data_IF_629432203939
#
_entry.id   IF_629432203939
#
_cell.length_a   1.000
_cell.length_b   1.000
_cell.length_c   1.000
_cell.angle_alpha   90.00
_cell.angle_beta   90.00
_cell.angle_gamma   90.00
#
_symmetry.space_group_name_H-M   'P 1'
#
loop_
_entity.id
_entity.type
_entity.pdbx_description
1 polymer ?
#
# COMPACT_ATOMS: atom_id res chain seq x y z
N UNK A 1 -1.58 -29.40 15.30
CA UNK A 1 -2.52 -28.94 14.33
C UNK A 1 -1.33 -28.80 13.31
N UNK A 2 -1.36 -29.77 12.10
CA UNK A 2 -0.40 -29.08 10.82
C UNK A 2 -0.48 -28.07 10.40
N UNK A 3 0.92 -27.35 10.32
CA UNK A 3 0.95 -25.89 9.78
C UNK A 3 0.52 -26.12 8.38
N UNK A 4 -0.06 -25.11 8.17
CA UNK A 4 -0.80 -24.56 6.21
C UNK A 4 0.42 -24.24 6.03
N UNK A 5 0.76 -24.79 4.11
CA UNK A 5 1.48 -24.50 3.26
C UNK A 5 1.29 -22.66 2.55
N UNK A 6 0.30 -21.86 3.13
CA UNK A 6 0.41 -20.49 3.49
C UNK A 6 1.62 -19.92 4.92
N UNK A 7 1.22 -20.88 5.95
CA UNK A 7 2.20 -20.36 7.06
C UNK A 7 3.51 -20.71 7.27
N UNK A 8 3.89 -22.32 6.33
CA UNK A 8 5.09 -22.31 6.30
C UNK A 8 6.05 -21.31 5.41
N UNK A 9 5.29 -20.98 3.71
CA UNK A 9 6.12 -19.97 3.18
C UNK A 9 5.91 -18.62 3.78
N UNK A 10 4.84 -17.98 4.74
CA UNK A 10 5.30 -16.94 5.46
C UNK A 10 6.26 -16.89 6.31
N UNK A 11 6.53 -18.23 7.28
CA UNK A 11 7.55 -18.16 8.07
C UNK A 11 9.06 -18.59 7.62
N UNK A 12 9.15 -18.78 5.93
CA UNK A 12 10.11 -18.80 5.50
C UNK A 12 10.27 -17.33 5.03
N UNK A 13 9.51 -16.65 4.66
CA UNK A 13 9.89 -15.39 4.15
C UNK A 13 10.28 -13.95 5.30
N UNK A 14 9.71 -14.73 6.22
CA UNK A 14 9.91 -13.85 7.58
C UNK A 14 11.62 -14.13 8.07
N UNK A 15 11.91 -15.49 8.00
CA UNK A 15 13.53 -15.90 7.98
C UNK A 15 14.55 -15.71 7.11
N UNK A 16 14.21 -15.09 5.85
CA UNK A 16 15.00 -14.28 4.26
C UNK A 16 14.78 -13.23 4.15
N UNK A 17 13.76 -12.53 4.68
CA UNK A 17 13.70 -11.02 4.14
C UNK A 17 14.18 -10.54 5.74
N UNK A 18 14.55 -9.69 5.14
CA UNK A 18 14.35 -8.25 6.19
C UNK A 18 13.27 -7.32 5.69
N UNK A 19 12.11 -7.54 6.86
CA UNK A 19 11.70 -6.48 7.12
C UNK A 19 12.05 -5.11 7.37
N UNK A 20 11.22 -3.86 6.77
CA UNK A 20 12.09 -2.25 7.22
C UNK A 20 11.66 -2.82 8.41
N UNK A 21 12.45 -2.15 9.38
CA UNK A 21 11.62 -2.30 10.82
C UNK A 21 10.40 -1.71 10.79
N UNK A 22 8.98 -2.61 11.08
CA UNK A 22 8.06 -1.78 11.28
C UNK A 22 7.91 -0.71 12.14
N UNK A 23 7.86 0.02 11.92
CA UNK A 23 7.99 1.80 11.74
C UNK A 23 6.23 1.87 12.07
N UNK A 24 5.37 1.73 13.29
CA UNK A 24 4.05 1.93 13.22
C UNK A 24 4.31 3.85 12.73
N UNK A 25 3.59 3.76 11.68
CA UNK A 25 3.71 5.12 10.72
C UNK A 25 4.03 6.18 11.44
N UNK A 26 5.21 6.73 11.03
CA UNK A 26 5.61 7.92 11.33
C UNK A 26 4.88 9.17 10.99
N UNK A 27 3.44 9.12 10.24
CA UNK A 27 2.68 9.94 9.51
C UNK A 27 1.38 9.39 10.32
N UNK A 28 0.95 10.51 10.59
CA UNK A 28 -0.62 10.68 10.78
C UNK A 28 -1.61 10.30 9.39
N UNK A 29 -2.43 9.82 9.74
CA UNK A 29 -3.46 9.27 8.68
C UNK A 29 -3.33 9.85 7.63
N UNK A 30 -3.80 11.17 7.35
CA UNK A 30 -3.41 12.38 6.53
C UNK A 30 -2.35 12.15 5.91
N UNK A 31 -1.22 12.54 6.45
CA UNK A 31 0.30 12.39 5.97
C UNK A 31 -0.08 10.58 5.14
N UNK A 32 -0.27 9.91 5.84
CA UNK A 32 -0.45 8.16 5.00
C UNK A 32 -0.89 8.37 3.51
N UNK A 33 -2.21 9.48 3.64
CA UNK A 33 -3.05 9.52 2.25
C UNK A 33 -2.31 10.37 1.70
N UNK A 34 -1.39 11.37 1.89
CA UNK A 34 -0.54 12.17 1.01
C UNK A 34 0.25 11.41 0.39
N UNK A 35 1.38 10.76 0.85
CA UNK A 35 2.52 9.86 1.21
C UNK A 35 1.84 8.99 0.01
N UNK A 36 0.72 8.05 0.26
CA UNK A 36 0.48 6.71 -1.08
C UNK A 36 -0.53 7.46 -2.25
N UNK A 37 -0.90 8.87 -1.93
CA UNK A 37 -1.47 9.43 -3.33
C UNK A 37 -0.11 9.53 -4.01
N UNK A 38 0.83 10.26 -3.25
CA UNK A 38 2.30 10.38 -4.07
C UNK A 38 3.13 9.41 -4.55
N UNK A 39 2.99 8.06 -3.85
CA UNK A 39 3.05 6.77 -4.57
C UNK A 39 2.94 5.96 -5.85
N UNK A 40 1.29 6.35 -6.20
CA UNK A 40 0.92 6.50 -7.26
C UNK A 40 2.23 6.10 -8.09
N UNK A 41 2.32 5.31 -9.44
CA UNK A 41 2.59 5.13 -10.47
C UNK A 41 4.32 5.79 -10.34
N UNK A 42 4.83 5.74 -8.67
CA UNK A 42 6.27 6.09 -8.63
C UNK A 42 7.31 5.39 -8.08
N UNK A 43 8.27 5.69 -8.10
CA UNK A 43 9.22 4.44 -7.85
C UNK A 43 9.46 4.97 -5.82
N UNK A 44 9.53 4.57 -5.36
CA UNK A 44 9.67 4.83 -3.26
C UNK A 44 10.75 6.03 -3.41
N UNK A 45 11.96 5.81 -4.06
CA UNK A 45 12.70 6.73 -3.60
C UNK A 45 12.03 8.23 -4.37
N UNK A 46 11.93 8.17 -5.61
CA UNK A 46 10.75 9.32 -5.96
C UNK A 46 9.98 9.91 -4.95
N UNK A 47 9.22 9.30 -4.03
CA UNK A 47 8.41 9.34 -3.57
C UNK A 47 8.63 9.51 -1.87
N UNK A 48 9.53 9.35 -1.63
CA UNK A 48 10.13 9.82 -0.16
C UNK A 48 10.83 11.37 -0.94
N UNK A 49 11.64 11.27 -1.95
CA UNK A 49 11.69 12.85 -2.43
C UNK A 49 10.88 13.63 -2.60
N UNK A 50 9.78 13.25 -3.15
CA UNK A 50 8.65 14.63 -3.42
C UNK A 50 8.06 15.17 -2.14
N UNK A 51 7.98 13.58 -0.89
CA UNK A 51 7.42 13.87 -0.02
C UNK A 51 7.91 15.02 0.72
N UNK A 52 9.23 14.79 1.16
CA UNK A 52 10.70 15.37 1.91
C UNK A 52 10.73 16.88 1.24
N UNK A 53 10.24 16.81 -0.11
CA UNK A 53 10.20 18.15 -0.57
C UNK A 53 8.93 19.42 -0.11
N UNK A 54 8.00 18.53 0.01
CA UNK A 54 6.54 18.93 0.54
C UNK A 54 6.67 19.36 1.72
N UNK A 55 6.82 18.52 2.64
CA UNK A 55 7.02 18.46 4.37
C UNK A 55 8.08 19.68 4.44
N UNK A 56 8.77 20.15 3.62
CA UNK A 56 9.37 21.39 3.81
C UNK A 56 9.57 22.37 3.64
N UNK A 57 8.18 22.56 2.19
CA UNK A 57 7.31 24.22 1.71
C UNK A 57 6.20 24.03 2.46
N UNK A 58 5.64 23.26 2.81
CA UNK A 58 4.26 22.70 3.87
C UNK A 58 4.26 21.90 4.96
N UNK A 59 3.52 22.73 5.96
CA UNK A 59 3.10 21.65 6.93
C UNK A 59 1.76 20.56 6.28
N UNK A 60 2.10 19.71 6.59
CA UNK A 60 1.30 18.72 5.56
C UNK A 60 -0.16 17.92 6.17
N UNK A 61 -0.81 19.18 6.67
CA UNK A 61 -2.26 19.33 6.75
C UNK A 61 -3.51 19.56 5.86
N UNK A 62 -4.90 18.92 5.98
CA UNK A 62 -6.00 19.15 5.71
C UNK A 62 -6.15 20.89 4.94
N UNK A 63 -5.87 21.69 6.36
CA UNK A 63 -6.06 23.31 6.11
C UNK A 63 -4.70 23.42 5.47
N UNK A 64 -3.42 23.34 5.48
CA UNK A 64 -2.43 24.26 4.73
C UNK A 64 -2.43 23.37 3.24
N UNK A 65 -2.53 22.67 2.75
CA UNK A 65 -2.40 21.76 1.81
C UNK A 65 -3.79 22.06 0.80
N UNK A 66 -5.22 22.44 1.64
CA UNK A 66 -6.37 23.25 0.63
C UNK A 66 -6.13 23.96 0.29
N UNK A 67 -5.33 25.21 1.12
CA UNK A 67 -5.07 26.28 0.52
C UNK A 67 -3.66 26.92 -0.23
N UNK A 68 -2.90 25.79 -0.44
CA UNK A 68 -1.57 25.81 -1.10
C UNK A 68 -1.71 26.18 -2.36
N UNK A 69 -0.58 27.48 -2.58
CA UNK A 69 -0.25 27.80 -4.26
C UNK A 69 -0.26 26.43 -5.23
N UNK A 70 -0.96 26.55 -6.32
CA UNK A 70 -0.83 24.90 -7.01
C UNK A 70 0.28 24.87 -8.12
N UNK A 71 0.95 25.89 -8.12
CA UNK A 71 2.11 26.01 -8.78
C UNK A 71 3.49 25.46 -7.67
N UNK A 72 3.04 25.86 -6.56
CA UNK A 72 4.46 25.18 -5.39
C UNK A 72 4.24 24.11 -5.30
N UNK A 73 3.01 23.16 -4.89
CA UNK A 73 2.38 22.10 -4.72
C UNK A 73 3.31 21.31 -6.17
N UNK A 74 2.72 21.51 -7.44
CA UNK A 74 3.63 20.55 -8.22
C UNK A 74 5.17 20.97 -8.32
N UNK A 75 5.84 22.08 -8.18
CA UNK A 75 7.21 21.80 -7.74
C UNK A 75 7.68 21.19 -6.74
N UNK A 76 6.73 21.50 -6.00
CA UNK A 76 7.06 19.93 -4.69
C UNK A 76 7.20 18.37 -5.10
N UNK A 77 6.04 18.07 -5.73
CA UNK A 77 6.04 16.88 -6.57
C UNK A 77 6.90 16.27 -7.63
N UNK A 78 7.21 17.12 -8.40
CA UNK A 78 7.61 17.49 -9.95
C UNK A 78 8.50 16.04 -10.21
N UNK A 79 9.07 15.11 -9.08
CA UNK A 79 10.50 14.17 -8.87
C UNK A 79 9.24 13.08 -8.87
N UNK A 80 8.17 13.16 -8.41
CA UNK A 80 7.59 11.90 -8.22
C UNK A 80 6.63 11.45 -9.90
N UNK A 81 6.88 12.60 -11.07
CA UNK A 81 5.94 12.29 -12.12
C UNK A 81 4.58 12.40 -11.97
N UNK A 82 3.67 12.50 -12.95
CA UNK A 82 1.98 12.82 -12.70
C UNK A 82 1.73 14.12 -11.87
N UNK A 83 2.96 14.93 -11.29
CA UNK A 83 3.09 15.88 -10.36
C UNK A 83 1.56 17.03 -10.30
N UNK A 84 1.27 17.22 -11.44
CA UNK A 84 -0.08 18.11 -11.70
C UNK A 84 -1.69 17.35 -11.42
N UNK A 85 -1.17 16.00 -11.99
CA UNK A 85 -2.26 15.76 -11.21
C UNK A 85 -2.44 15.09 -10.06
N UNK A 86 -0.87 15.18 -9.44
CA UNK A 86 -1.33 14.54 -7.86
C UNK A 86 -1.37 15.74 -7.44
N UNK A 87 -1.33 16.92 -7.43
CA UNK A 87 -1.10 18.60 -7.22
C UNK A 87 -3.02 18.75 -6.81
N UNK A 88 -3.68 18.38 -8.14
CA UNK A 88 -4.92 18.57 -8.32
C UNK A 88 -5.40 17.58 -7.22
N UNK A 89 -5.46 16.19 -7.34
CA UNK A 89 -5.47 15.58 -6.12
C UNK A 89 -5.86 15.76 -4.57
N UNK A 90 -4.37 15.75 -4.34
CA UNK A 90 -3.95 16.61 -3.49
C UNK A 90 -4.81 17.39 -2.25
N UNK A 91 -4.63 18.49 -3.28
CA UNK A 91 -5.56 19.95 -3.09
C UNK A 91 -7.02 19.41 -2.57
N UNK A 92 -7.69 18.70 -3.64
CA UNK A 92 -9.19 18.56 -3.45
C UNK A 92 -9.50 17.49 -2.19
N UNK A 93 -8.69 16.69 -2.21
CA UNK A 93 -8.51 15.49 -1.08
C UNK A 93 -8.65 16.42 0.13
N UNK A 94 -7.80 17.37 0.35
CA UNK A 94 -7.02 18.11 1.63
C UNK A 94 -8.57 19.35 1.93
N UNK A 95 -9.08 19.73 0.53
CA UNK A 95 -10.52 20.15 0.76
C UNK A 95 -11.54 19.80 1.48
N UNK A 96 -11.95 18.89 1.01
CA UNK A 96 -13.08 17.40 1.19
C UNK A 96 -12.89 17.45 2.64
N UNK A 97 -11.74 16.88 3.07
CA UNK A 97 -11.41 16.42 4.27
C UNK A 97 -11.90 17.81 5.23
N UNK A 98 -11.00 18.96 4.80
CA UNK A 98 -11.61 20.16 6.05
C UNK A 98 -12.69 20.13 6.39
N UNK A 99 -13.47 20.48 5.00
CA UNK A 99 -14.98 20.44 4.97
C UNK A 99 -15.94 19.81 5.65
N UNK A 100 -15.75 18.34 4.74
CA UNK A 100 -16.88 17.17 5.93
C UNK A 100 -16.34 16.76 6.91
N UNK A 101 -15.01 16.58 7.53
CA UNK A 101 -14.28 15.55 8.34
C UNK A 101 -13.66 17.03 9.60
N UNK A 102 -13.95 18.43 9.33
CA UNK A 102 -13.57 19.13 10.20
C UNK A 102 -11.79 18.83 10.22
N UNK A 103 -10.89 18.79 9.27
CA UNK A 103 -9.51 18.26 8.94
C UNK A 103 -9.43 17.27 9.97
N UNK A 104 -9.95 16.17 9.90
CA UNK A 104 -9.35 14.69 10.40
C UNK A 104 -10.01 13.75 9.83
N UNK A 105 -9.29 12.19 9.75
CA UNK A 105 -9.78 11.34 8.94
C UNK A 105 -10.09 10.14 10.22
N UNK A 106 -10.15 10.51 11.21
CA UNK A 106 -10.22 9.96 12.56
C UNK A 106 -11.93 9.61 12.07
N UNK A 107 -12.95 9.94 12.00
CA UNK A 107 -14.33 9.91 12.06
C UNK A 107 -14.63 8.73 10.99
N UNK A 108 -13.67 8.55 10.02
CA UNK A 108 -13.91 7.72 8.92
C UNK A 108 -13.05 6.19 9.48
N UNK A 109 -11.84 6.68 10.38
CA UNK A 109 -11.20 5.46 10.64
C UNK A 109 -11.55 4.88 11.65
N UNK A 110 -12.52 5.24 12.43
CA UNK A 110 -13.44 4.26 13.52
C UNK A 110 -14.31 3.68 13.33
N UNK A 111 -14.89 3.88 11.93
CA UNK A 111 -15.66 2.57 11.00
C UNK A 111 -15.58 1.60 11.05
N UNK A 112 -16.55 0.30 10.90
CA UNK A 112 -16.58 -0.65 10.54
C UNK A 112 -15.64 -0.91 9.51
N UNK A 113 -14.90 -1.85 8.67
CA UNK A 113 -13.97 -1.82 7.86
C UNK A 113 -14.46 -1.61 6.20
N UNK A 114 -15.67 -2.21 6.04
CA UNK A 114 -15.87 -1.61 4.94
C UNK A 114 -16.66 -0.49 4.50
N UNK A 115 -17.24 0.05 5.62
CA UNK A 115 -17.83 1.02 5.31
C UNK A 115 -16.86 2.10 5.46
N UNK A 116 -15.81 1.88 6.14
CA UNK A 116 -14.33 2.72 5.71
C UNK A 116 -13.87 2.86 4.78
N UNK A 117 -13.58 1.84 3.99
CA UNK A 117 -12.74 1.58 2.73
C UNK A 117 -13.92 2.27 1.86
N UNK A 118 -15.08 2.21 2.01
CA UNK A 118 -16.21 3.19 1.13
C UNK A 118 -15.95 4.30 1.37
N UNK A 119 -16.32 4.98 2.68
CA UNK A 119 -15.90 6.52 2.99
C UNK A 119 -14.45 7.02 2.20
N UNK A 120 -13.36 6.23 2.60
CA UNK A 120 -12.28 6.75 1.97
C UNK A 120 -12.43 6.53 0.19
N UNK A 121 -12.88 6.39 -0.43
CA UNK A 121 -12.93 5.79 -2.04
C UNK A 121 -14.12 6.68 -2.79
N UNK A 122 -14.46 7.44 -1.38
CA UNK A 122 -15.26 8.91 -2.17
C UNK A 122 -14.11 9.63 -2.12
N UNK A 123 -13.28 9.83 -1.97
CA UNK A 123 -12.20 10.83 -1.73
C UNK A 123 -11.66 10.72 -3.32
N UNK A 124 -11.57 11.93 -3.81
CA UNK A 124 -10.76 11.83 -5.47
C UNK A 124 -9.39 11.26 -5.37
N UNK A 125 -9.31 10.15 -6.22
CA UNK A 125 -7.95 9.13 -6.35
C UNK A 125 -7.77 8.40 -5.52
N UNK A 126 -8.61 8.45 -4.59
CA UNK A 126 -8.55 6.81 -3.26
C UNK A 126 -9.08 5.85 -4.17
N UNK A 127 -8.26 4.55 -4.51
CA UNK A 127 -8.89 3.85 -4.85
C UNK A 127 -8.97 2.54 -3.84
N UNK A 128 -9.20 1.50 -3.82
CA UNK A 128 -9.40 0.31 -3.26
C UNK A 128 -8.08 0.33 -2.71
N UNK A 129 -6.30 0.24 -2.72
CA UNK A 129 -5.44 -0.14 -2.45
C UNK A 129 -4.84 1.01 -1.98
N UNK A 130 -5.07 2.47 -1.84
CA UNK A 130 -4.92 3.65 -1.22
C UNK A 130 -5.79 3.29 0.10
N UNK A 131 -7.31 3.34 -0.03
CA UNK A 131 -7.99 2.87 0.94
C UNK A 131 -7.50 1.88 2.25
N UNK A 132 -7.40 0.70 1.91
CA UNK A 132 -7.04 -0.06 2.14
C UNK A 132 -5.01 -0.15 3.28
N UNK A 133 -4.19 1.02 2.29
CA UNK A 133 -3.19 1.18 2.93
C UNK A 133 -3.46 2.24 4.04
N UNK A 134 -4.17 3.14 3.99
CA UNK A 134 -4.65 4.32 4.86
C UNK A 134 -5.27 3.28 6.29
N UNK A 135 -5.91 2.14 6.07
CA UNK A 135 -6.54 1.55 7.14
C UNK A 135 -5.57 1.02 7.92
N UNK A 136 -4.70 0.13 6.76
CA UNK A 136 -3.88 -0.98 7.57
C UNK A 136 -2.59 0.33 8.32
N UNK A 137 -2.14 0.53 7.95
CA UNK A 137 -1.20 1.47 8.42
C UNK A 137 -1.67 2.81 9.53
N UNK A 138 -2.63 3.29 9.56
CA UNK A 138 -2.62 4.39 10.14
C UNK A 138 -4.10 4.08 11.21
N UNK A 139 -4.53 2.88 10.91
CA UNK A 139 -6.25 2.52 12.31
C UNK A 139 -5.64 1.61 12.56
N UNK A 140 -5.10 0.39 11.84
CA UNK A 140 -4.57 -0.96 12.09
C UNK A 140 -5.92 -1.82 11.70
N UNK A 141 -6.83 -1.44 10.92
CA UNK A 141 -7.94 -2.20 10.30
C UNK A 141 -7.24 -3.48 9.69
N UNK A 142 -8.22 -4.65 9.85
CA UNK A 142 -7.70 -5.57 9.29
C UNK A 142 -8.21 -6.10 7.98
N UNK A 143 -7.33 -4.99 7.25
CA UNK A 143 -7.23 -5.62 5.75
C UNK A 143 -5.82 -5.54 5.08
N UNK A 144 -5.15 -5.87 3.74
CA UNK A 144 -4.34 -6.10 3.31
C UNK A 144 -4.16 -5.67 2.03
N UNK A 145 -3.46 -4.43 1.80
CA UNK A 145 -3.46 -4.09 0.31
C UNK A 145 -3.24 -4.47 -0.60
N UNK A 146 -3.64 -4.30 -2.05
CA UNK A 146 -2.84 -5.41 -2.87
C UNK A 146 -2.53 -4.36 -3.74
N UNK A 147 -1.02 -4.49 -4.24
CA UNK A 147 -0.08 -3.69 -5.07
C UNK A 147 0.07 -4.75 -6.17
N UNK A 148 0.81 -4.28 -6.87
CA UNK A 148 1.69 -4.84 -8.30
C UNK A 148 2.41 -6.18 -7.84
N UNK A 149 3.16 -6.11 -6.75
CA UNK A 149 3.91 -6.85 -6.43
C UNK A 149 3.12 -8.01 -5.37
N UNK A 150 2.22 -7.76 -4.49
CA UNK A 150 1.60 -8.18 -3.53
C UNK A 150 0.02 -9.24 -5.04
N UNK A 151 -0.31 -8.66 -6.00
CA UNK A 151 -1.19 -9.30 -7.03
C UNK A 151 -0.48 -10.47 -7.34
N UNK A 152 0.93 -10.04 -8.18
CA UNK A 152 1.62 -10.98 -8.67
C UNK A 152 2.22 -12.27 -8.26
N UNK A 153 3.02 -12.30 -6.97
CA UNK A 153 3.31 -12.93 -5.52
C UNK A 153 2.24 -13.96 -5.55
N UNK A 154 0.64 -12.94 -5.00
CA UNK A 154 -0.19 -13.84 -4.58
C UNK A 154 -0.43 -15.20 -5.27
N UNK A 155 -0.48 -14.39 -6.73
CA UNK A 155 -1.49 -15.63 -7.58
C UNK A 155 0.00 -16.23 -8.36
N UNK A 156 0.93 -15.96 -8.04
CA UNK A 156 2.06 -17.13 -8.10
C UNK A 156 2.02 -18.36 -7.26
N UNK A 157 2.38 -17.78 -6.22
CA UNK A 157 2.14 -18.65 -4.64
C UNK A 157 0.59 -19.77 -4.76
N UNK A 158 -0.22 -19.41 -5.70
CA UNK A 158 -1.06 -20.05 -5.24
C UNK A 158 -2.36 -19.59 -4.03
N UNK A 159 -2.16 -18.46 -3.76
CA UNK A 159 -2.69 -17.79 -2.31
C UNK A 159 -3.99 -17.24 -3.31
N UNK A 160 -4.31 -17.09 -4.33
CA UNK A 160 -5.18 -16.23 -5.51
C UNK A 160 -5.15 -16.79 -6.68
N UNK A 161 -6.35 -17.42 -6.78
CA UNK A 161 -6.94 -17.76 -8.35
C UNK A 161 -6.06 -16.92 -9.04
N UNK A 162 -5.70 -17.47 -10.68
CA UNK A 162 -4.64 -16.38 -11.46
C UNK A 162 -5.78 -15.12 -12.31
N UNK A 163 -6.75 -15.65 -12.45
CA UNK A 163 -7.80 -14.49 -13.06
C UNK A 163 -8.73 -13.61 -12.02
N UNK A 164 -8.36 -13.07 -10.81
CA UNK A 164 -9.26 -12.25 -10.33
C UNK A 164 -8.57 -10.92 -10.32
N UNK A 165 -9.66 -10.52 -9.30
CA UNK A 165 -9.12 -9.03 -9.28
C UNK A 165 -8.47 -8.73 -8.04
N UNK A 166 -8.73 -7.74 -7.91
CA UNK A 166 -8.31 -6.70 -6.28
C UNK A 166 -8.81 -7.38 -5.50
N UNK A 167 -10.49 -7.09 -5.33
CA UNK A 167 -11.07 -7.75 -4.45
C UNK A 167 -10.79 -9.07 -3.36
N UNK A 168 -10.57 -9.83 -5.02
CA UNK A 168 -10.67 -11.36 -4.27
C UNK A 168 -9.37 -12.30 -4.01
N UNK A 169 -8.47 -11.12 -4.47
CA UNK A 169 -6.71 -11.28 -4.23
C UNK A 169 -6.90 -10.93 -2.23
N UNK A 170 -7.46 -9.96 -2.51
CA UNK A 170 -7.14 -9.53 -1.03
C UNK A 170 -8.37 -10.30 0.22
N UNK A 171 -9.67 -10.90 -0.12
CA UNK A 171 -10.03 -11.85 0.35
C UNK A 171 -9.45 -12.95 0.31
N UNK A 172 -8.71 -13.59 -0.38
CA UNK A 172 -7.76 -14.91 -0.34
C UNK A 172 -6.95 -14.69 0.68
N UNK A 173 -6.08 -13.22 0.20
CA UNK A 173 -5.49 -13.60 1.62
C UNK A 173 -5.44 -13.28 2.67
N UNK A 174 -7.07 -12.45 3.28
CA UNK A 174 -6.98 -12.39 4.48
C UNK A 174 -7.92 -14.05 5.36
N UNK A 175 -8.19 -14.70 4.38
CA UNK A 175 -9.01 -16.29 4.42
C UNK A 175 -7.51 -16.80 4.74
N UNK A 176 -6.69 -16.59 4.68
CA UNK A 176 -5.15 -17.33 4.68
C UNK A 176 -4.52 -16.99 5.78
N UNK A 177 -4.39 -15.84 6.47
CA UNK A 177 -3.84 -15.28 7.54
C UNK A 177 -4.15 -15.02 8.63
N UNK A 178 -3.60 -14.83 9.98
CA UNK A 178 -4.63 -14.08 10.99
C UNK A 178 -4.78 -12.40 10.27
N UNK A 179 -5.29 -12.09 11.12
CA UNK A 179 -5.41 -10.47 11.22
C UNK A 179 -3.85 -9.81 11.46
N UNK A 180 -3.80 -10.06 12.85
CA UNK A 180 -2.54 -10.07 13.47
C UNK A 180 -1.00 -9.67 12.47
N UNK A 181 -0.81 -10.45 11.20
CA UNK A 181 -0.12 -10.89 10.73
C UNK A 181 -0.15 -9.84 9.42
N UNK A 182 -1.13 -9.55 8.80
CA UNK A 182 -1.37 -8.79 7.82
C UNK A 182 -0.58 -7.58 7.22
N UNK A 183 0.13 -7.22 8.06
CA UNK A 183 1.06 -6.22 8.01
C UNK A 183 2.44 -7.04 7.78
N UNK A 184 2.80 -7.51 7.99
CA UNK A 184 3.83 -8.29 7.89
C UNK A 184 3.42 -9.38 6.38
N UNK A 185 2.69 -9.62 5.66
CA UNK A 185 1.71 -9.95 4.80
C UNK A 185 2.70 -9.43 3.78
N UNK A 186 1.40 -8.22 3.77
CA UNK A 186 1.81 -7.35 2.62
C UNK A 186 3.71 -6.93 2.59
N UNK A 187 3.83 -6.48 3.54
CA UNK A 187 5.25 -6.34 3.38
C UNK A 187 6.23 -7.44 2.88
N UNK A 188 6.24 -8.23 3.09
CA UNK A 188 7.09 -9.46 2.44
C UNK A 188 6.80 -10.29 1.39
N UNK A 189 5.41 -9.88 1.07
CA UNK A 189 5.24 -9.97 -0.79
C UNK A 189 5.89 -9.20 -1.38
N UNK A 190 5.48 -8.08 -1.08
CA UNK A 190 6.45 -7.01 -1.70
C UNK A 190 7.54 -7.14 -1.87
N UNK A 191 8.77 -7.55 -0.66
CA UNK A 191 9.96 -7.52 -0.91
C UNK A 191 10.56 -8.86 -1.02
N UNK A 192 9.59 -9.96 -1.80
CA UNK A 192 9.77 -10.96 -1.86
C UNK A 192 9.68 -10.73 -3.80
N UNK A 193 8.30 -9.99 -4.19
CA UNK A 193 8.56 -9.33 -5.21
C UNK A 193 9.36 -8.97 -6.11
N UNK A 194 10.03 -8.16 -5.37
CA UNK A 194 11.31 -6.88 -5.48
C UNK A 194 12.32 -7.98 -5.51
N UNK A 195 12.86 -9.15 -4.59
CA UNK A 195 13.86 -9.27 -5.23
C UNK A 195 13.72 -10.81 -5.74
N UNK A 196 12.97 -11.51 -5.30
CA UNK A 196 13.13 -12.98 -6.57
C UNK A 196 12.07 -13.23 -7.73
N UNK A 197 10.78 -13.23 -7.10
CA UNK A 197 9.53 -12.85 -8.02
C UNK A 197 9.42 -12.19 -9.01
N UNK A 198 10.02 -11.55 -9.66
CA UNK A 198 10.05 -10.39 -10.74
C UNK A 198 8.98 -10.60 -11.53
N UNK A 199 8.48 -9.45 -12.20
CA UNK A 199 7.41 -9.60 -13.18
C UNK A 199 8.08 -10.18 -14.51
N UNK A 200 9.57 -9.72 -15.05
CA UNK A 200 9.94 -10.70 -15.94
C UNK A 200 11.44 -11.57 -15.12
N UNK A 201 11.36 -12.47 -15.83
CA UNK A 201 12.54 -13.54 -15.39
C UNK A 201 12.66 -13.36 -13.97
N UNK A 202 11.60 -14.34 -13.45
CA UNK A 202 11.57 -14.59 -12.06
C UNK A 202 13.01 -15.39 -11.45
N UNK A 203 13.27 -15.50 -10.51
CA UNK A 203 14.70 -16.04 -9.84
C UNK A 203 14.18 -17.14 -9.22
N UNK A 204 13.17 -18.17 -9.52
CA UNK A 204 13.06 -19.25 -8.95
C UNK A 204 14.07 -20.54 -8.74
N UNK A 205 15.14 -20.47 -9.12
CA UNK A 205 15.99 -20.96 -9.17
C UNK A 205 16.85 -20.66 -7.51
N UNK A 206 16.85 -20.03 -7.04
CA UNK A 206 17.26 -19.03 -6.07
C UNK A 206 16.09 -18.44 -4.93
N UNK A 207 14.95 -18.59 -5.00
CA UNK A 207 13.43 -18.53 -4.43
C UNK A 207 13.62 -19.45 -3.26
N UNK A 208 13.58 -18.91 -2.01
CA UNK A 208 13.67 -19.68 -0.90
C UNK A 208 12.53 -20.47 -0.74
N UNK A 209 10.69 -20.16 -1.39
CA UNK A 209 10.24 -21.00 -1.44
C UNK A 209 9.77 -21.54 -2.52
N UNK A 210 10.43 -22.03 -3.22
CA UNK A 210 10.54 -22.47 -4.91
C UNK A 210 9.50 -23.95 -4.60
N UNK A 211 10.03 -24.72 -3.78
CA UNK A 211 9.43 -26.17 -3.11
C UNK A 211 7.89 -26.02 -2.82
N UNK A 212 7.43 -24.80 -2.44
CA UNK A 212 6.02 -24.79 -2.22
C UNK A 212 5.15 -23.83 -3.28
N UNK A 213 6.07 -23.42 -4.33
CA UNK A 213 5.52 -22.33 -5.49
C UNK A 213 4.97 -23.38 -6.32
N UNK A 214 3.16 -23.28 -7.03
CA UNK A 214 2.64 -23.63 -8.22
C UNK A 214 3.19 -23.86 -9.53
N UNK A 215 3.93 -22.20 -9.44
CA UNK A 215 4.36 -21.83 -10.45
C UNK A 215 5.95 -22.01 -10.67
N UNK A 216 6.62 -22.84 -10.08
CA UNK A 216 8.24 -22.83 -9.98
C UNK A 216 8.59 -23.58 -11.34
N UNK A 217 9.31 -22.65 -12.01
CA UNK A 217 9.70 -23.17 -13.40
C UNK A 217 9.43 -21.84 -14.24
N UNK A 218 8.81 -20.81 -14.26
CA UNK A 218 8.35 -19.81 -15.05
C UNK A 218 9.36 -19.04 -15.07
N UNK A 219 10.83 -19.07 -15.04
CA UNK A 219 11.72 -18.54 -14.80
C UNK A 219 12.86 -19.26 -16.07
N UNK A 220 12.45 -20.10 -16.49
CA UNK A 220 13.44 -20.75 -17.31
C UNK A 220 13.21 -20.62 -18.55
#
# INVERSE_FOLDING_TARGET
MTETRAATILKILQNRLALPRLVKSKYDPFETLVVTIISQNTADRNTERAFGNLSKQFEVTPQALSQAETSKLEACLHVGGLYKSKAKTIKAVSKIILEKYRGSLEPILTLPLEEARKKLMELPGVGPKTADVVLLFSANQPTIPVDTHVNRVSKRLGFAPPNVGYEEVRLSLQSLFDPKDYLAVHLLLIAHGRKYCKARQPLCPKCPVNAYCPSNGLGG
#
